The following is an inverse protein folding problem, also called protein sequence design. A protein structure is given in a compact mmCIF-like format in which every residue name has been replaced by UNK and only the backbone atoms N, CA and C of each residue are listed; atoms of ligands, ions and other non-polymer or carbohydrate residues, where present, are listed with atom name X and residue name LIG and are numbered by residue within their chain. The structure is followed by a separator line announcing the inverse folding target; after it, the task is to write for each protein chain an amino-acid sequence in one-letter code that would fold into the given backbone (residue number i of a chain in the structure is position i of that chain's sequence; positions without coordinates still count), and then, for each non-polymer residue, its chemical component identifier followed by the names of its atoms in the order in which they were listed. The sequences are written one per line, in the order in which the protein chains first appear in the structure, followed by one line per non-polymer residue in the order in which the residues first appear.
data_IF_593562244179
#
_entry.id   IF_593562244179
#
_cell.length_a   1.000
_cell.length_b   1.000
_cell.length_c   1.000
_cell.angle_alpha   90.00
_cell.angle_beta   90.00
_cell.angle_gamma   90.00
#
_symmetry.space_group_name_H-M   'P 1'
#
loop_
_entity.id
_entity.type
_entity.pdbx_description
1 polymer ?
#
# COMPACT_ATOMS: atom_id res chain seq x y z
N UNK A 1 2.17 9.70 -4.27
CA UNK A 1 1.03 9.07 -3.56
C UNK A 1 -0.20 9.62 -4.37
N UNK A 2 -0.91 11.05 -4.64
CA UNK A 2 -1.46 11.61 -5.35
C UNK A 2 -1.84 10.26 -7.17
N UNK A 3 -0.88 10.69 -7.65
CA UNK A 3 -0.70 9.91 -9.00
C UNK A 3 -0.84 7.78 -8.77
N UNK A 4 -0.47 7.54 -7.99
CA UNK A 4 -0.72 6.23 -7.29
C UNK A 4 -1.94 6.06 -6.99
N UNK A 5 -2.94 6.49 -5.98
CA UNK A 5 -4.14 6.84 -5.33
C UNK A 5 -4.81 6.67 -6.81
N UNK A 6 -4.94 7.66 -7.27
CA UNK A 6 -5.56 7.72 -9.12
C UNK A 6 -5.66 6.55 -9.90
N UNK A 7 -4.70 5.81 -9.74
CA UNK A 7 -4.90 4.38 -10.57
C UNK A 7 -5.96 3.46 -9.74
N UNK A 8 -6.71 3.78 -9.26
CA UNK A 8 -7.88 3.42 -8.14
C UNK A 8 -9.32 3.85 -9.11
N UNK A 9 -8.99 5.11 -9.12
CA UNK A 9 -10.00 6.04 -10.12
C UNK A 9 -10.53 6.47 -8.82
N UNK A 10 -10.39 6.69 -7.70
CA UNK A 10 -10.40 7.47 -6.76
C UNK A 10 -9.82 8.58 -6.41
N UNK A 11 -10.68 9.75 -5.58
CA UNK A 11 -9.83 11.31 -5.51
C UNK A 11 -9.07 10.46 -3.93
N UNK A 12 -8.15 11.66 -3.86
CA UNK A 12 -7.45 11.79 -2.32
C UNK A 12 -8.43 12.48 -2.09
N UNK A 13 -9.20 12.96 -0.51
CA UNK A 13 -9.97 14.08 0.01
C UNK A 13 -9.12 14.02 1.17
N UNK A 14 -9.27 15.35 1.89
CA UNK A 14 -8.12 15.40 3.27
C UNK A 14 -8.25 14.97 4.25
N UNK A 15 -9.80 14.67 4.53
CA UNK A 15 -10.38 14.07 5.80
C UNK A 15 -11.26 12.94 5.51
N UNK A 16 -11.05 11.92 6.04
CA UNK A 16 -12.14 11.07 6.19
C UNK A 16 -13.27 11.08 6.93
N UNK A 17 -14.77 11.36 6.52
CA UNK A 17 -16.10 11.23 7.57
C UNK A 17 -15.99 10.51 8.41
N UNK A 18 -15.45 9.52 8.67
CA UNK A 18 -15.63 8.92 9.90
C UNK A 18 -14.30 8.53 10.60
N UNK A 19 -13.13 8.77 10.81
CA UNK A 19 -12.27 8.13 11.17
C UNK A 19 -10.90 9.79 11.04
N UNK A 20 -11.54 10.96 10.46
CA UNK A 20 -10.73 11.70 10.23
C UNK A 20 -9.41 11.76 9.39
N UNK A 21 -8.84 10.61 9.55
CA UNK A 21 -8.12 10.12 8.40
C UNK A 21 -8.21 8.48 8.42
N UNK A 22 -7.75 8.08 7.83
CA UNK A 22 -7.84 6.46 7.10
C UNK A 22 -6.40 6.07 6.86
N UNK A 23 -5.76 6.66 6.12
CA UNK A 23 -4.61 6.24 5.87
C UNK A 23 -3.10 7.19 5.98
N UNK A 24 -2.05 6.46 7.09
CA UNK A 24 -1.55 7.16 7.73
C UNK A 24 0.10 6.79 7.86
N UNK A 25 1.04 7.45 7.27
CA UNK A 25 2.47 6.68 7.26
C UNK A 25 3.11 7.48 8.84
N UNK A 26 4.25 6.51 8.72
CA UNK A 26 5.23 6.77 10.46
C UNK A 26 6.21 6.33 10.04
N UNK A 27 7.58 7.46 10.16
CA UNK A 27 8.94 7.20 9.89
C UNK A 27 9.52 7.44 11.31
N UNK A 28 10.30 6.34 11.55
CA UNK A 28 11.19 6.01 12.32
C UNK A 28 12.59 6.00 12.09
N UNK A 29 13.82 5.71 13.31
CA UNK A 29 15.14 5.31 12.58
C UNK A 29 14.91 4.07 13.50
N UNK A 30 14.51 4.19 14.64
CA UNK A 30 14.41 2.80 15.40
C UNK A 30 12.74 2.41 15.78
N UNK A 31 12.52 1.01 15.36
CA UNK A 31 10.91 0.69 15.74
C UNK A 31 10.72 0.82 17.03
N UNK A 32 11.60 1.41 18.35
CA UNK A 32 10.79 1.52 19.33
C UNK A 32 10.44 3.18 19.43
N UNK A 33 11.01 4.17 18.85
CA UNK A 33 10.40 5.54 18.64
C UNK A 33 8.77 5.02 18.35
N UNK A 34 8.16 4.56 17.59
CA UNK A 34 7.28 4.12 16.69
C UNK A 34 5.99 4.24 18.66
N UNK A 35 6.15 3.49 19.71
CA UNK A 35 5.65 3.51 20.74
C UNK A 35 5.83 5.12 21.66
N UNK A 36 6.81 5.63 20.87
CA UNK A 36 6.46 7.43 21.77
C UNK A 36 5.77 8.00 21.03
N UNK A 37 4.91 7.88 20.21
CA UNK A 37 3.98 8.60 19.56
C UNK A 37 2.75 8.48 20.07
N UNK A 38 1.87 10.19 20.87
CA UNK A 38 1.37 9.86 21.31
C UNK A 38 -0.45 9.03 20.83
N UNK A 39 -1.09 8.68 21.96
CA UNK A 39 -2.47 7.93 20.82
C UNK A 39 -2.21 6.87 20.21
N UNK A 40 -1.34 6.56 19.66
CA UNK A 40 -0.94 5.48 18.37
C UNK A 40 -1.27 4.18 18.95
N UNK A 41 -1.05 3.77 20.27
CA UNK A 41 -1.77 2.29 21.03
C UNK A 41 -3.38 2.17 21.05
N UNK A 42 -3.87 3.83 20.47
CA UNK A 42 -5.39 3.32 20.55
C UNK A 42 -6.02 2.99 19.27
N UNK A 43 -5.19 3.70 18.64
CA UNK A 43 -5.28 3.07 17.03
C UNK A 43 -5.09 2.18 16.69
N UNK A 44 -3.73 1.27 17.65
CA UNK A 44 -3.28 0.17 16.83
C UNK A 44 -3.21 -0.77 18.26
N UNK A 45 -4.05 -1.43 18.11
CA UNK A 45 -4.10 -2.80 19.58
C UNK A 45 -2.90 -3.58 19.11
N UNK A 46 -2.21 -3.66 19.84
CA UNK A 46 -1.32 -4.23 20.23
C UNK A 46 0.06 -4.35 19.60
N UNK A 47 0.12 -2.86 19.13
CA UNK A 47 1.35 -2.14 19.00
C UNK A 47 3.01 -2.40 19.37
N UNK A 48 2.97 -2.52 21.10
CA UNK A 48 4.02 -2.88 21.77
C UNK A 48 4.90 -4.33 21.04
N UNK A 49 3.68 -5.34 20.71
CA UNK A 49 4.19 -6.64 20.77
C UNK A 49 4.53 -6.76 18.54
N UNK A 50 3.64 -5.92 18.17
CA UNK A 50 4.40 -5.49 16.46
C UNK A 50 5.83 -4.85 16.42
N UNK A 51 5.94 -4.17 17.39
CA UNK A 51 7.35 -3.80 17.39
C UNK A 51 8.51 -4.62 18.01
N UNK A 52 8.24 -5.44 19.08
CA UNK A 52 9.20 -6.27 19.48
C UNK A 52 9.57 -7.36 18.33
N UNK A 53 8.57 -8.13 17.85
CA UNK A 53 8.83 -8.49 16.40
C UNK A 53 9.68 -8.07 15.36
N UNK A 54 9.12 -6.46 14.95
CA UNK A 54 9.66 -5.60 13.75
C UNK A 54 11.68 -5.78 14.37
N UNK A 55 11.80 -5.33 15.80
CA UNK A 55 13.16 -5.00 16.04
C UNK A 55 13.49 -6.13 15.69
N UNK A 56 13.44 -7.75 15.28
CA UNK A 56 14.43 -9.07 15.09
C UNK A 56 13.92 -9.23 13.68
N UNK A 57 13.22 -8.32 13.02
CA UNK A 57 12.99 -8.35 11.72
C UNK A 57 14.22 -7.70 10.79
N UNK A 58 14.51 -8.41 9.59
CA UNK A 58 15.25 -7.29 8.32
C UNK A 58 14.38 -6.55 7.55
N UNK A 59 13.11 -6.65 8.01
CA UNK A 59 11.84 -5.58 7.43
C UNK A 59 12.24 -4.23 7.76
N UNK A 60 12.24 -3.19 6.37
CA UNK A 60 11.86 -1.69 6.51
C UNK A 60 10.72 -1.21 6.76
N UNK A 61 9.75 -1.67 6.48
CA UNK A 61 8.48 -1.54 6.25
C UNK A 61 7.24 -2.11 6.84
N UNK A 62 6.52 -1.61 7.37
CA UNK A 62 5.42 -2.83 8.09
C UNK A 62 4.17 -2.41 7.46
N UNK A 63 3.18 -2.95 7.46
CA UNK A 63 1.68 -2.38 6.98
C UNK A 63 0.36 -3.17 8.16
N UNK A 64 -0.22 -2.40 8.81
CA UNK A 64 -1.12 -2.32 9.40
C UNK A 64 -2.60 -2.07 8.74
N UNK A 65 -3.78 -3.44 8.45
CA UNK A 65 -4.75 -2.62 7.87
C UNK A 65 -5.66 -3.22 8.76
N UNK A 66 -7.15 -1.85 8.69
CA UNK A 66 -7.90 -2.55 9.39
C UNK A 66 -9.14 -2.76 8.31
N UNK A 67 -10.15 -3.58 8.45
CA UNK A 67 -11.06 -3.90 7.66
C UNK A 67 -12.49 -3.48 8.08
N UNK A 68 -13.51 -3.21 6.97
CA UNK A 68 -15.05 -2.87 7.34
C UNK A 68 -15.59 -4.68 7.52
N UNK A 69 -16.91 -4.76 7.96
CA UNK A 69 -17.58 -5.91 7.76
C UNK A 69 -17.53 -6.37 6.77
N UNK A 70 -17.54 -5.61 5.47
CA UNK A 70 -17.75 -6.35 3.85
C UNK A 70 -16.15 -6.96 3.35
N UNK A 71 -15.29 -6.39 4.40
CA UNK A 71 -13.78 -6.98 4.06
C UNK A 71 -12.92 -5.78 3.54
N UNK A 72 -13.33 -4.66 3.01
CA UNK A 72 -12.47 -3.40 2.69
C UNK A 72 -11.57 -2.71 3.51
N UNK A 73 -10.83 -2.57 2.77
CA UNK A 73 -9.83 -1.54 3.69
C UNK A 73 -10.54 -0.45 4.30
N UNK A 74 -10.56 -0.91 5.62
CA UNK A 74 -10.85 0.88 6.19
C UNK A 74 -10.05 1.29 6.62
N UNK A 75 -8.70 1.23 7.07
CA UNK A 75 -7.88 2.25 7.57
C UNK A 75 -6.00 0.77 7.29
N UNK A 76 -5.65 1.84 6.70
CA UNK A 76 -3.87 1.49 6.39
C UNK A 76 -2.94 2.48 7.30
N UNK A 77 -2.03 1.66 8.15
CA UNK A 77 -1.04 2.88 9.04
C UNK A 77 0.33 1.84 8.39
N UNK A 78 1.02 2.81 7.70
CA UNK A 78 2.63 2.38 7.52
C UNK A 78 3.03 2.70 8.55
N UNK A 79 4.22 1.91 8.86
CA UNK A 79 5.44 2.13 9.93
C UNK A 79 6.67 2.01 8.19
N UNK A 80 7.52 2.71 8.87
CA UNK A 80 8.59 3.01 7.93
C UNK A 80 10.02 3.23 8.71
N UNK A 81 11.18 2.09 8.57
CA UNK A 81 12.26 1.82 9.10
C UNK A 81 13.27 2.94 7.95
N UNK A 82 13.50 4.15 8.29
CA UNK A 82 14.51 5.61 7.42
C UNK A 82 16.06 4.68 7.90
N UNK A 83 16.56 3.67 7.32
CA UNK A 83 17.47 3.05 7.53
C UNK A 83 18.33 2.45 6.38
N UNK A 84 19.76 2.19 5.87
CA UNK A 84 20.29 1.81 4.65
C UNK A 84 19.58 1.98 3.55
N UNK A 85 18.88 1.08 2.73
CA UNK A 85 18.59 1.29 0.98
C UNK A 85 17.05 2.04 1.41
N UNK A 86 16.26 1.68 2.54
CA UNK A 86 15.21 3.55 2.91
C UNK A 86 15.52 4.47 2.39
N UNK A 87 16.86 4.69 3.34
CA UNK A 87 17.74 6.46 3.54
C UNK A 87 17.96 6.59 1.87
N UNK A 88 18.91 5.41 0.94
CA UNK A 88 18.74 5.50 -0.03
C UNK A 88 18.06 5.91 -1.12
N UNK A 89 16.86 5.57 -1.13
CA UNK A 89 15.75 5.87 -1.72
C UNK A 89 15.66 7.07 -2.13
N UNK A 90 15.22 7.64 -3.26
CA UNK A 90 14.60 8.90 -3.56
C UNK A 90 13.05 8.66 -2.64
N UNK A 91 12.66 9.54 -2.49
CA UNK A 91 11.38 10.14 -1.88
C UNK A 91 10.11 9.39 -2.76
N UNK A 92 10.21 10.18 -3.50
CA UNK A 92 9.26 9.88 -5.33
C UNK A 92 8.97 8.41 -4.96
N UNK A 93 10.43 7.35 -5.24
CA UNK A 93 10.35 6.17 -5.51
C UNK A 93 9.88 5.29 -4.14
N UNK A 94 10.07 5.88 -2.54
CA UNK A 94 9.46 5.32 -1.10
C UNK A 94 7.93 5.92 -1.88
N UNK A 95 7.78 7.01 -1.82
CA UNK A 95 5.98 7.56 -2.20
C UNK A 95 5.38 6.81 -3.30
N UNK A 96 5.67 6.17 -4.06
CA UNK A 96 4.99 5.31 -4.92
C UNK A 96 5.02 3.90 -4.73
N UNK A 97 5.96 3.74 -4.52
CA UNK A 97 5.86 2.00 -3.77
C UNK A 97 5.48 1.61 -2.96
N UNK A 98 5.63 2.53 -1.61
CA UNK A 98 5.04 2.14 -0.32
C UNK A 98 3.18 2.30 -0.29
N UNK A 99 3.12 3.64 -0.92
CA UNK A 99 1.44 3.71 -1.20
C UNK A 99 0.90 2.71 -2.32
N UNK A 100 1.59 2.51 -3.32
CA UNK A 100 0.62 1.31 -4.24
C UNK A 100 0.42 -0.08 -3.64
N UNK A 101 1.66 -0.42 -2.63
CA UNK A 101 1.15 -1.65 -1.93
C UNK A 101 0.27 -1.42 -0.71
N UNK A 102 0.05 -0.15 -0.04
CA UNK A 102 -1.30 -0.22 0.84
C UNK A 102 -2.42 0.15 -0.29
N UNK A 103 -2.50 -0.33 -1.41
CA UNK A 103 -3.98 -0.65 -2.22
C UNK A 103 -4.79 -1.26 -2.12
N UNK A 104 -3.87 -2.61 -1.76
CA UNK A 104 -4.40 -4.28 -1.77
C UNK A 104 -3.58 -4.53 -0.63
N UNK A 105 -4.20 -5.89 -0.68
CA UNK A 105 -3.62 -6.89 0.57
C UNK A 105 -2.87 -7.84 -0.46
N UNK A 106 -1.57 -7.70 -0.78
CA UNK A 106 -0.82 -8.15 -1.87
C UNK A 106 0.13 -9.04 -0.36
N UNK A 107 0.06 -10.65 -1.35
CA UNK A 107 0.91 -11.60 -0.83
C UNK A 107 2.62 -11.68 -0.52
N UNK A 108 2.87 -12.35 0.62
CA UNK A 108 4.11 -12.13 1.37
C UNK A 108 5.08 -12.17 0.18
N UNK A 109 4.67 -13.11 -0.47
CA UNK A 109 5.62 -13.34 -1.89
C UNK A 109 5.27 -11.95 -2.92
N UNK A 110 4.89 -11.12 -3.13
CA UNK A 110 4.24 -9.83 -4.13
C UNK A 110 5.98 -9.14 -4.01
N UNK A 111 6.04 -8.81 -5.11
CA UNK A 111 7.51 -7.96 -5.30
C UNK A 111 8.62 -8.60 -5.12
N UNK A 112 9.01 -9.61 -4.75
CA UNK A 112 10.56 -10.06 -4.15
C UNK A 112 11.28 -10.02 -5.27
N UNK A 113 10.73 -10.79 -6.28
CA UNK A 113 11.60 -10.53 -7.82
C UNK A 113 11.87 -9.17 -8.45
N UNK A 114 10.74 -8.38 -8.51
CA UNK A 114 10.75 -7.42 -9.24
C UNK A 114 9.64 -6.44 -8.67
N UNK A 115 10.19 -4.78 -8.59
CA UNK A 115 9.46 -4.18 -8.19
C UNK A 115 8.06 -3.45 -8.49
N UNK A 116 7.27 -3.16 -8.13
CA UNK A 116 5.50 -2.93 -8.60
C UNK A 116 5.68 -1.70 -9.70
N UNK A 117 6.60 -0.83 -8.81
CA UNK A 117 7.35 0.60 -9.89
C UNK A 117 8.29 0.59 -11.01
N UNK A 118 8.27 1.73 -11.19
CA UNK A 118 9.33 1.57 -12.34
C UNK A 118 9.58 3.12 -12.16
N UNK A 119 11.08 3.74 -12.45
CA UNK A 119 11.61 5.29 -12.87
C UNK A 119 11.66 5.57 -14.14
N UNK A 120 10.98 6.41 -14.79
CA UNK A 120 11.40 6.96 -16.11
C UNK A 120 12.99 7.83 -15.73
N UNK A 121 13.66 7.51 -16.78
CA UNK A 121 15.34 7.98 -16.85
C UNK A 121 14.94 9.18 -17.04
N UNK A 122 14.18 10.01 -18.02
CA UNK A 122 13.89 10.81 -18.50
C UNK A 122 14.07 11.91 -17.39
N UNK A 123 12.98 11.96 -17.07
CA UNK A 123 12.83 12.84 -15.15
C UNK A 123 12.69 12.29 -14.25
N UNK A 124 13.64 11.43 -13.61
CA UNK A 124 13.35 10.67 -12.59
C UNK A 124 11.79 10.29 -11.89
N UNK A 125 10.73 10.36 -12.70
CA UNK A 125 9.23 10.10 -12.23
C UNK A 125 9.56 8.53 -11.99
N UNK A 126 8.75 8.43 -10.92
CA UNK A 126 8.16 6.99 -10.32
C UNK A 126 7.07 6.52 -10.41
N UNK A 127 6.25 5.57 -11.37
CA UNK A 127 4.98 5.32 -11.68
C UNK A 127 5.01 3.94 -10.98
N UNK A 128 3.81 3.29 -10.89
CA UNK A 128 3.36 1.89 -10.99
C UNK A 128 3.56 1.61 -12.40
N UNK A 129 4.18 0.41 -12.23
CA UNK A 129 3.96 -0.77 -13.77
C UNK A 129 2.49 -0.95 -13.89
N UNK A 130 2.54 -0.75 -15.74
CA UNK A 130 1.24 -0.44 -16.14
C UNK A 130 0.52 -1.74 -16.03
N UNK A 131 1.15 -3.31 -15.96
CA UNK A 131 0.53 -3.94 -15.71
C UNK A 131 -0.12 -4.66 -13.97
N UNK A 132 0.86 -4.02 -13.28
CA UNK A 132 0.50 -4.16 -11.51
C UNK A 132 -1.05 -2.63 -11.28
N UNK A 133 -0.89 -1.81 -12.12
CA UNK A 133 -1.87 -0.66 -12.12
C UNK A 133 -2.71 -1.58 -12.75
N UNK A 134 -3.01 -2.06 -13.79
CA UNK A 134 -4.00 -2.37 -14.17
C UNK A 134 -4.94 -3.59 -13.47
N UNK A 135 -3.69 -4.47 -12.50
CA UNK A 135 -4.73 -5.52 -11.49
C UNK A 135 -5.25 -4.78 -10.78
N UNK A 136 -4.55 -3.38 -10.09
CA UNK A 136 -5.04 -2.77 -9.02
C UNK A 136 -6.34 -1.79 -9.63
N UNK A 137 -6.61 -1.39 -10.56
CA UNK A 137 -7.64 -0.32 -11.05
C UNK A 137 -9.17 -1.59 -10.90
N UNK A 138 -8.55 -2.48 -12.32
CA UNK A 138 -9.41 -3.90 -11.70
C UNK A 138 -10.12 -4.40 -10.84
N UNK A 139 -9.33 -4.53 -9.87
CA UNK A 139 -9.76 -4.71 -8.17
C UNK A 139 -10.86 -3.86 -7.85
N UNK A 140 -10.70 -2.61 -7.89
CA UNK A 140 -11.40 -1.55 -7.51
C UNK A 140 -12.64 -1.19 -8.37
N UNK A 141 -13.12 -1.96 -9.54
CA UNK A 141 -13.91 -1.80 -10.18
C UNK A 141 -15.05 -2.02 -9.24
N UNK A 142 -16.38 -0.88 -9.12
CA UNK A 142 -17.38 -1.18 -8.29
C UNK A 142 -18.33 -2.13 -8.62
N UNK A 143 -18.40 -2.74 -9.62
CA UNK A 143 -19.24 -3.98 -9.93
C UNK A 143 -18.52 -4.98 -9.60
N UNK A 144 -17.30 -5.32 -9.29
CA UNK A 144 -16.93 -6.54 -8.44
C UNK A 144 -16.95 -6.45 -6.54
N UNK A 145 -17.02 -7.45 -5.96
CA UNK A 145 -16.95 -7.29 -4.18
C UNK A 145 -15.74 -6.79 -4.14
N UNK A 146 -15.91 -6.16 -2.84
CA UNK A 146 -14.97 -5.08 -2.09
C UNK A 146 -13.76 -5.87 -1.56
N UNK A 147 -13.61 -7.48 -1.59
CA UNK A 147 -13.39 -8.13 -1.03
C UNK A 147 -14.04 -9.76 -1.57
N UNK A 148 -13.00 -11.04 -1.60
CA UNK A 148 -13.55 -12.20 -2.03
C UNK A 148 -12.29 -13.06 -1.59
N UNK A 149 -13.08 -14.36 -1.17
CA UNK A 149 -11.40 -15.49 -0.83
C UNK A 149 -11.96 -16.52 -1.82
N UNK A 150 -13.21 -16.17 -2.92
CA UNK A 150 -12.85 -16.86 -4.25
C UNK A 150 -12.09 -17.04 -5.42
N UNK A 151 -11.31 -18.51 -5.14
CA UNK A 151 -10.17 -18.16 -6.47
C UNK A 151 -10.50 -17.56 -7.54
N UNK A 152 -11.98 -17.83 -7.94
CA UNK A 152 -12.61 -17.50 -9.43
C UNK A 152 -12.38 -15.82 -9.69
N UNK A 153 -12.38 -14.84 -8.50
CA UNK A 153 -12.57 -13.77 -8.66
C UNK A 153 -11.02 -13.42 -9.13
N UNK A 154 -9.86 -13.89 -8.96
CA UNK A 154 -8.37 -13.92 -9.48
C UNK A 154 -8.57 -14.12 -11.01
N UNK A 155 -9.08 -14.89 -11.60
CA UNK A 155 -9.51 -14.97 -12.98
C UNK A 155 -10.19 -14.00 -13.75
N UNK A 156 -11.59 -13.18 -12.77
CA UNK A 156 -12.10 -12.25 -13.19
C UNK A 156 -11.24 -10.74 -13.05
N UNK A 157 -10.35 -10.80 -12.22
CA UNK A 157 -9.53 -9.60 -12.08
C UNK A 157 -8.51 -9.67 -13.06
N UNK A 158 -7.76 -10.94 -13.44
CA UNK A 158 -7.24 -11.34 -14.64
C UNK A 158 -7.40 -10.88 -16.10
N UNK A 159 -8.61 -10.79 -16.42
CA UNK A 159 -9.24 -10.78 -17.55
C UNK A 159 -9.83 -8.96 -17.56
N UNK A 160 -10.29 -8.80 -16.76
CA UNK A 160 -10.02 -7.31 -16.54
C UNK A 160 -9.17 -6.41 -16.63
N UNK A 161 -8.24 -6.70 -15.62
CA UNK A 161 -6.88 -5.83 -15.80
C UNK A 161 -6.07 -6.32 -18.12
N UNK A 162 -6.52 -7.56 -18.55
CA UNK A 162 -5.97 -7.31 -19.74
C UNK A 162 -6.83 -6.72 -20.62
N UNK A 163 -7.92 -6.06 -20.67
CA UNK A 163 -8.80 -5.53 -21.15
C UNK A 163 -8.05 -3.46 -21.14
N UNK A 164 -7.49 -3.50 -20.02
CA UNK A 164 -7.04 -2.23 -19.36
C UNK A 164 -5.70 -2.42 -20.21
N UNK A 165 -4.70 -3.09 -20.07
CA UNK A 165 -3.67 -3.26 -20.97
C UNK A 165 -4.01 -3.08 -22.52
N UNK A 166 -4.75 -4.05 -23.31
CA UNK A 166 -5.26 -4.23 -24.46
C UNK A 166 -5.54 -2.45 -25.37
N UNK A 167 -5.46 -2.03 -24.41
CA UNK A 167 -6.43 -0.30 -24.73
C UNK A 167 -4.92 0.68 -24.97
N UNK A 168 -3.78 0.26 -24.50
CA UNK A 168 -2.66 0.83 -23.85
C UNK A 168 -1.33 0.46 -25.05
N UNK A 169 -1.92 -0.11 -26.35
CA UNK A 169 -0.94 -0.56 -27.59
C UNK A 169 -1.60 0.57 -28.83
#
# INVERSE_FOLDING_TARGET
IVTTVGITGNKIEETDPELGANFMWFFCQEWSEVLSVPDLQELIPNIKDIVEKLQFSSTKSYRIFSFDPEGGIKMCVQLIKVSDETAEMSIQALATGETFQCLALFSANAFINESPIAQISQNNLCIPKPKYAALVRAAYDPILPVASHDKSHALRLLARSNIFLSGMN
#
